data_IF_120043407370
#
_entry.id   IF_120043407370
#
_cell.length_a   1.000
_cell.length_b   1.000
_cell.length_c   1.000
_cell.angle_alpha   90.00
_cell.angle_beta   90.00
_cell.angle_gamma   90.00
#
_symmetry.space_group_name_H-M   'P 1'
#
loop_
_entity.id
_entity.type
_entity.pdbx_description
1 polymer ?
#
# COMPACT_ATOMS: atom_id res chain seq x y z
N UNK A 1 -13.77 -14.41 -2.36
CA UNK A 1 -13.33 -13.97 -0.86
C UNK A 1 -12.00 -14.09 -0.88
N UNK A 2 -10.95 -13.22 -0.37
CA UNK A 2 -9.74 -13.10 0.05
C UNK A 2 -9.22 -13.69 1.09
N UNK A 3 -8.74 -14.81 0.92
CA UNK A 3 -8.35 -15.37 2.29
C UNK A 3 -7.64 -14.43 3.07
N UNK A 4 -8.44 -13.59 4.89
CA UNK A 4 -7.69 -13.13 5.55
C UNK A 4 -7.39 -14.04 6.47
N UNK A 5 -5.89 -13.75 6.63
CA UNK A 5 -5.25 -14.84 7.57
C UNK A 5 -5.21 -14.43 8.95
N UNK A 6 -5.38 -15.80 9.82
CA UNK A 6 -6.56 -15.84 11.00
C UNK A 6 -5.81 -15.04 11.97
N UNK A 7 -4.59 -14.98 12.10
CA UNK A 7 -3.62 -14.16 12.80
C UNK A 7 -4.12 -12.32 12.92
N UNK A 8 -4.62 -11.92 12.09
CA UNK A 8 -4.75 -10.81 11.41
C UNK A 8 -6.32 -10.67 12.00
N UNK A 9 -7.06 -11.80 12.06
CA UNK A 9 -8.77 -11.82 12.39
C UNK A 9 -8.21 -11.54 13.84
N UNK A 10 -7.55 -12.41 14.68
CA UNK A 10 -7.08 -12.45 15.86
C UNK A 10 -6.83 -11.01 16.76
N UNK A 11 -6.07 -10.37 15.98
CA UNK A 11 -5.59 -9.41 16.04
C UNK A 11 -6.65 -8.26 16.09
N UNK A 12 -7.51 -8.06 15.01
CA UNK A 12 -8.85 -7.31 15.11
C UNK A 12 -9.62 -7.42 16.66
N UNK A 13 -9.84 -8.36 16.95
CA UNK A 13 -10.60 -8.75 18.51
C UNK A 13 -9.70 -8.49 19.54
N UNK A 14 -8.21 -8.11 19.64
CA UNK A 14 -7.75 -7.35 20.81
C UNK A 14 -8.20 -6.17 21.33
N UNK A 15 -8.05 -6.12 22.63
CA UNK A 15 -8.59 -4.89 23.49
C UNK A 15 -7.57 -3.98 23.00
N UNK A 16 -5.62 -4.12 22.83
CA UNK A 16 -5.06 -3.14 22.28
C UNK A 16 -4.55 -3.68 21.14
N UNK A 17 -4.75 -2.78 19.69
CA UNK A 17 -4.67 -3.59 18.81
C UNK A 17 -2.98 -2.41 18.45
N UNK A 18 -2.02 -3.34 17.69
CA UNK A 18 -1.06 -2.30 17.33
C UNK A 18 -1.29 -1.25 15.98
N UNK A 19 -0.94 -0.40 16.10
CA UNK A 19 -1.28 0.75 14.69
C UNK A 19 -1.56 -0.07 13.54
N UNK A 20 -1.96 0.08 12.90
CA UNK A 20 -2.58 -0.06 11.08
C UNK A 20 -1.26 0.20 10.53
N UNK A 21 -0.42 -0.07 9.41
CA UNK A 21 0.45 0.24 7.99
C UNK A 21 -0.31 0.28 7.54
N UNK A 22 -0.48 1.17 6.14
CA UNK A 22 -0.82 1.04 4.98
C UNK A 22 -0.16 1.11 3.66
N UNK A 23 0.10 -0.37 3.20
CA UNK A 23 1.07 -0.24 2.36
C UNK A 23 0.48 -0.18 0.92
N UNK A 24 1.13 0.43 -0.47
CA UNK A 24 0.92 0.41 -1.66
C UNK A 24 1.76 0.43 -2.24
N UNK A 25 1.16 -0.61 -3.57
CA UNK A 25 1.22 -1.34 -4.55
C UNK A 25 1.09 -0.92 -5.74
N UNK A 26 1.76 0.06 -6.84
CA UNK A 26 1.31 -0.01 -8.01
C UNK A 26 2.42 -0.71 -8.84
N UNK A 27 1.56 -1.43 -9.93
CA UNK A 27 2.54 -2.42 -10.63
C UNK A 27 1.97 -1.79 -12.39
N UNK A 28 3.06 -1.48 -13.27
CA UNK A 28 3.30 -0.83 -14.38
C UNK A 28 3.68 -1.65 -15.34
N UNK A 29 4.18 -2.99 -14.86
CA UNK A 29 4.77 -4.11 -15.65
C UNK A 29 4.37 -4.48 -16.54
N UNK A 30 2.59 -4.08 -17.23
CA UNK A 30 1.75 -4.48 -17.97
C UNK A 30 2.02 -3.53 -19.17
N UNK A 31 2.57 -2.11 -18.51
CA UNK A 31 2.43 -1.16 -19.69
C UNK A 31 4.38 -1.21 -19.80
N UNK A 32 5.33 -2.10 -19.46
CA UNK A 32 6.36 -1.97 -19.85
C UNK A 32 7.39 -0.82 -18.20
N UNK A 33 6.61 -0.39 -17.57
CA UNK A 33 7.15 -0.12 -16.90
C UNK A 33 7.58 -0.93 -15.35
N UNK A 34 7.88 -0.13 -14.43
CA UNK A 34 8.35 -1.39 -13.17
C UNK A 34 7.39 -1.07 -11.91
N UNK A 35 7.50 -1.83 -10.85
CA UNK A 35 6.62 -1.73 -9.43
C UNK A 35 7.09 -0.80 -8.67
N UNK A 36 6.27 -0.26 -8.32
CA UNK A 36 6.31 0.82 -7.43
C UNK A 36 6.16 0.80 -5.86
N UNK A 37 6.43 0.59 -4.72
CA UNK A 37 6.24 -0.03 -3.62
C UNK A 37 5.89 1.37 -2.27
N UNK A 38 4.83 1.78 -1.73
CA UNK A 38 4.99 3.09 -1.17
C UNK A 38 4.42 2.98 0.43
N UNK A 39 4.39 3.52 1.15
CA UNK A 39 4.18 3.79 2.67
C UNK A 39 4.27 5.71 2.86
N UNK A 40 3.01 5.95 3.29
CA UNK A 40 2.45 7.19 4.19
C UNK A 40 3.97 7.12 5.51
N UNK A 41 4.63 6.33 5.89
CA UNK A 41 4.55 6.64 7.22
C UNK A 41 6.09 5.72 7.24
N UNK A 42 7.12 6.35 7.74
CA UNK A 42 8.75 5.64 8.28
C UNK A 42 8.41 4.68 9.43
N UNK A 43 9.62 3.59 9.37
CA UNK A 43 9.48 2.84 10.53
C UNK A 43 10.33 3.40 11.64
N UNK A 44 10.03 2.34 12.87
CA UNK A 44 10.84 3.51 14.27
C UNK A 44 11.66 4.34 14.07
N UNK A 45 12.47 3.72 13.07
CA UNK A 45 14.34 4.19 12.73
C UNK A 45 14.25 5.26 11.58
N UNK A 46 13.32 5.57 11.34
CA UNK A 46 13.10 6.78 10.53
C UNK A 46 13.49 6.23 9.21
N UNK A 47 13.56 4.63 8.48
CA UNK A 47 13.21 4.10 7.38
C UNK A 47 12.62 3.38 6.95
N UNK A 48 12.31 3.55 5.46
CA UNK A 48 11.61 3.12 4.83
C UNK A 48 10.85 1.52 5.40
N UNK A 49 9.45 1.28 5.10
CA UNK A 49 8.76 0.21 6.34
C UNK A 49 8.98 -1.22 5.04
N UNK A 50 9.81 -2.33 6.25
CA UNK A 50 9.67 -3.87 5.01
C UNK A 50 8.92 -4.53 5.42
N UNK A 51 8.18 -5.15 4.72
CA UNK A 51 7.13 -5.76 4.46
C UNK A 51 7.28 -7.28 3.81
N UNK A 52 7.92 -8.68 4.04
CA UNK A 52 7.63 -9.57 3.56
C UNK A 52 9.48 -9.38 2.58
N UNK A 53 10.15 -8.53 3.05
CA UNK A 53 11.69 -8.46 2.78
C UNK A 53 11.42 -7.36 1.42
N UNK A 54 10.08 -6.56 1.62
CA UNK A 54 10.09 -6.15 0.30
C UNK A 54 9.63 -4.46 0.89
N UNK A 55 10.80 -3.11 0.73
CA UNK A 55 11.09 -1.67 1.41
C UNK A 55 9.73 -1.09 0.40
N UNK A 56 9.20 -0.46 1.23
CA UNK A 56 7.79 0.75 1.12
C UNK A 56 8.71 1.93 1.11
N UNK A 57 8.61 3.09 -0.07
CA UNK A 57 9.00 3.65 0.23
C UNK A 57 8.46 4.81 0.86
N UNK A 58 8.86 5.63 1.97
CA UNK A 58 7.88 6.82 2.28
C UNK A 58 7.73 8.34 1.17
N UNK A 59 6.05 8.10 0.75
CA UNK A 59 5.84 8.61 -0.55
C UNK A 59 4.27 9.51 0.00
N UNK A 60 4.16 10.42 0.03
CA UNK A 60 2.66 10.83 0.22
C UNK A 60 1.38 10.64 -1.17
N UNK A 61 0.87 9.42 -0.58
CA UNK A 61 -0.25 8.57 -1.28
C UNK A 61 -1.48 8.58 -0.66
N UNK A 62 -2.76 9.12 -1.06
CA UNK A 62 -3.92 8.21 -0.24
C UNK A 62 -5.11 7.81 -1.42
N UNK A 63 -6.04 6.99 -0.68
CA UNK A 63 -7.04 6.45 -1.60
C UNK A 63 -8.29 6.11 -0.94
N UNK A 64 -9.31 6.25 -1.24
CA UNK A 64 -10.71 6.55 -1.60
C UNK A 64 -11.93 5.73 -1.62
N UNK A 65 -12.49 5.80 -1.44
CA UNK A 65 -14.09 5.44 -2.68
C UNK A 65 -13.99 3.81 -2.67
N UNK A 66 -13.29 2.91 -1.73
CA UNK A 66 -12.86 1.63 -1.62
C UNK A 66 -14.13 1.21 -0.67
N UNK A 67 -14.85 0.37 -1.57
CA UNK A 67 -16.25 -0.63 -0.72
C UNK A 67 -16.53 -1.43 -1.74
N UNK A 68 -16.56 -2.59 -0.84
CA UNK A 68 -16.87 -4.14 -0.78
C UNK A 68 -18.09 -4.47 -0.38
N UNK A 69 -18.76 -4.14 -2.02
CA UNK A 69 -20.63 -4.52 -1.76
C UNK A 69 -20.81 -5.47 -2.36
N UNK A 70 -21.71 -6.67 -1.95
CA UNK A 70 -22.25 -7.53 -2.56
C UNK A 70 -23.19 -7.58 -3.18
N UNK A 71 -23.98 -6.05 -3.41
CA UNK A 71 -25.43 -6.38 -4.68
C UNK A 71 -24.82 -4.68 -4.41
N UNK A 72 -25.28 -4.50 -6.25
CA UNK A 72 -24.80 -3.10 -6.36
C UNK A 72 -23.45 -2.96 -7.62
N UNK A 73 -23.66 -1.72 -7.57
CA UNK A 73 -22.55 -0.75 -8.70
C UNK A 73 -21.26 -1.32 -8.24
N UNK A 74 -20.02 -1.84 -9.01
CA UNK A 74 -19.17 -1.51 -8.76
C UNK A 74 -18.65 -0.53 -7.71
N UNK A 75 -17.43 -0.99 -7.12
CA UNK A 75 -17.00 0.24 -6.32
C UNK A 75 -15.78 1.19 -7.32
N UNK A 76 -15.94 2.57 -7.14
CA UNK A 76 -15.13 3.50 -7.61
C UNK A 76 -14.30 3.73 -7.16
N UNK A 77 -12.87 3.36 -6.82
CA UNK A 77 -11.50 4.29 -5.69
C UNK A 77 -11.32 5.22 -6.77
N UNK A 78 -10.78 5.82 -6.53
CA UNK A 78 -9.93 6.84 -6.38
C UNK A 78 -8.40 6.71 -5.62
N UNK A 79 -7.41 6.96 -6.15
CA UNK A 79 -6.29 7.33 -5.65
C UNK A 79 -5.30 8.88 -6.21
N UNK A 80 -5.01 9.49 -5.47
CA UNK A 80 -4.23 10.27 -4.95
C UNK A 80 -3.03 10.47 -5.04
N UNK A 81 -2.02 10.95 -5.46
CA UNK A 81 -0.88 10.45 -5.72
C UNK A 81 -0.13 11.72 -5.69
N UNK A 82 1.00 12.36 -5.49
CA UNK A 82 1.97 13.56 -5.33
C UNK A 82 2.39 13.63 -6.40
N UNK A 83 2.83 14.47 -7.01
CA UNK A 83 3.55 14.87 -8.38
C UNK A 83 4.96 15.48 -8.11
N UNK A 84 5.62 14.91 -6.96
CA UNK A 84 6.69 15.57 -6.69
C UNK A 84 8.18 14.87 -7.67
N UNK A 85 8.02 16.44 -8.09
CA UNK A 85 9.95 15.83 -8.57
C UNK A 85 8.88 15.70 -10.71
N UNK A 86 7.82 15.84 -10.76
CA UNK A 86 6.89 15.64 -12.18
C UNK A 86 6.98 14.15 -12.48
N UNK A 87 7.57 12.93 -11.80
CA UNK A 87 7.44 11.67 -11.35
C UNK A 87 6.11 11.18 -12.32
N UNK A 88 5.12 11.61 -11.68
CA UNK A 88 4.01 11.15 -11.90
C UNK A 88 3.34 11.73 -13.43
N UNK A 89 3.63 12.50 -13.98
CA UNK A 89 3.45 13.23 -15.35
C UNK A 89 4.51 12.45 -15.93
N UNK A 90 5.45 11.91 -15.80
CA UNK A 90 6.57 11.92 -16.91
C UNK A 90 5.94 10.33 -17.09
N UNK A 91 5.67 9.84 -15.95
CA UNK A 91 4.92 8.14 -16.16
C UNK A 91 4.17 7.68 -17.01
N UNK A 92 3.16 8.92 -16.81
CA UNK A 92 1.79 9.58 -17.53
C UNK A 92 1.91 9.20 -19.36
N UNK A 93 3.37 10.16 -19.36
CA UNK A 93 3.25 10.43 -20.58
C UNK A 93 4.10 8.95 -21.16
N UNK A 94 4.80 8.45 -20.70
CA UNK A 94 5.49 7.18 -21.10
C UNK A 94 4.95 5.91 -21.11
N UNK A 95 3.41 5.73 -20.16
CA UNK A 95 2.94 4.30 -20.09
C UNK A 95 1.38 4.59 -20.09
N UNK A 96 1.09 5.18 -21.31
CA UNK A 96 -0.24 5.36 -22.12
C UNK A 96 -0.74 5.63 -20.42
N UNK A 97 -0.55 6.75 -20.24
CA UNK A 97 -1.56 7.41 -18.81
C UNK A 97 -1.72 6.45 -17.69
N UNK A 98 -0.93 5.46 -17.93
CA UNK A 98 -1.07 4.85 -16.61
C UNK A 98 -2.10 3.89 -16.90
N UNK A 99 -2.80 3.55 -17.78
CA UNK A 99 -4.52 2.74 -18.46
C UNK A 99 -3.52 1.19 -18.23
N UNK A 100 -4.17 0.41 -17.13
CA UNK A 100 -4.34 -0.73 -17.16
C UNK A 100 -3.41 -0.91 -15.67
N UNK A 101 -3.08 0.04 -15.09
CA UNK A 101 -2.21 -0.08 -13.84
C UNK A 101 -3.40 -1.58 -12.86
N UNK A 102 -2.15 -1.97 -12.03
CA UNK A 102 -2.93 -2.93 -10.81
C UNK A 102 -2.27 -1.71 -9.39
N UNK A 103 -3.46 -1.66 -8.96
CA UNK A 103 -3.37 -0.91 -7.76
C UNK A 103 -3.61 -1.90 -6.95
N UNK A 104 -2.42 -2.00 -5.22
CA UNK A 104 -2.97 -2.96 -4.33
C UNK A 104 -2.84 -2.06 -2.94
N UNK A 105 -4.07 -1.85 -2.27
CA UNK A 105 -3.71 -1.14 -0.77
C UNK A 105 -3.29 -2.45 -0.06
N UNK A 106 -2.86 -2.23 0.90
CA UNK A 106 -2.61 -3.40 1.66
C UNK A 106 -2.68 -2.43 3.50
N UNK A 107 -3.57 -3.14 4.05
CA UNK A 107 -3.81 -2.78 5.67
C UNK A 107 -2.74 -3.62 6.69
N UNK A 108 -1.80 -3.88 7.11
CA UNK A 108 -1.08 -4.44 7.63
C UNK A 108 -1.04 -4.58 9.31
N UNK A 109 -1.25 -4.77 10.04
CA UNK A 109 -0.97 -4.37 12.20
C UNK A 109 0.47 -4.84 12.49
N UNK A 110 1.23 -3.26 12.44
CA UNK A 110 3.01 -3.06 12.64
C UNK A 110 3.38 -4.42 13.26
N UNK A 111 2.93 -5.04 13.88
CA UNK A 111 3.73 -6.44 14.91
C UNK A 111 3.57 -7.75 13.90
N UNK A 112 3.33 -7.46 12.35
CA UNK A 112 2.84 -8.61 11.49
C UNK A 112 4.21 -7.70 10.26
N UNK A 113 4.77 -6.16 10.44
CA UNK A 113 6.15 -6.16 9.61
C UNK A 113 6.63 -6.96 9.73
N UNK A 114 8.03 -6.84 9.03
CA UNK A 114 9.26 -7.41 9.81
C UNK A 114 9.99 -7.09 10.76
N UNK A 115 10.99 -7.85 11.36
CA UNK A 115 11.72 -7.35 12.88
C UNK A 115 12.74 -6.35 12.34
N UNK A 116 13.36 -5.76 11.07
CA UNK A 116 13.97 -4.72 10.75
C UNK A 116 13.22 -3.32 11.19
N UNK A 117 11.98 -3.11 10.90
CA UNK A 117 11.34 -1.91 11.51
C UNK A 117 11.38 -1.60 12.73
N UNK A 118 11.63 -2.36 13.42
CA UNK A 118 11.85 -1.93 15.38
C UNK A 118 12.95 -1.78 15.82
N UNK A 119 13.28 -0.59 16.79
CA UNK A 119 14.23 -0.56 17.25
C UNK A 119 15.05 -1.78 18.00
N UNK A 120 13.83 -2.65 18.77
CA UNK A 120 14.36 -3.75 19.38
C UNK A 120 14.74 -4.94 18.42
N UNK A 121 14.55 -5.24 17.76
CA UNK A 121 14.21 -5.85 16.55
C UNK A 121 13.14 -7.01 16.69
#
# INVERSE_FOLDING_TARGET
MQDIREESLNESVKSEQSPRVVLWEIDLTVQGGERYFFCNELNEKGEPVTWQGRQYQAYPIDGSGFEMSGKGSSARPSLTVSNLFGLVTGMAEDLQSLVGATVVRRRVYARFLDAVNFVAG
#
